data_IF_539056725216
#
_entry.id   IF_539056725216
#
_cell.length_a   1.000
_cell.length_b   1.000
_cell.length_c   1.000
_cell.angle_alpha   90.00
_cell.angle_beta   90.00
_cell.angle_gamma   90.00
#
_symmetry.space_group_name_H-M   'P 1'
#
loop_
_entity.id
_entity.type
_entity.pdbx_description
1 polymer ?
#
# COMPACT_ATOMS: atom_id res chain seq x y z
N UNK A 1 -4.27 -9.97 11.23
CA UNK A 1 -4.86 -8.57 11.24
C UNK A 1 -5.57 -8.67 12.41
N UNK A 2 -5.23 -7.29 13.32
CA UNK A 2 -5.80 -7.04 14.23
C UNK A 2 -6.31 -5.27 13.98
N UNK A 3 -7.52 -4.93 14.22
CA UNK A 3 -8.53 -4.33 14.53
C UNK A 3 -8.41 -3.99 15.94
N UNK A 4 -8.34 -2.45 16.62
CA UNK A 4 -9.02 -2.54 18.00
C UNK A 4 -9.97 -1.17 17.55
N UNK A 5 -11.17 -1.39 17.78
CA UNK A 5 -12.39 -0.38 18.15
C UNK A 5 -11.80 1.08 18.54
N UNK A 6 -12.51 1.68 18.66
CA UNK A 6 -12.24 3.24 19.54
C UNK A 6 -13.44 2.73 20.85
N UNK A 7 -12.62 3.19 22.01
CA UNK A 7 -13.01 4.03 22.61
C UNK A 7 -13.60 5.69 22.83
N UNK A 8 -14.58 5.87 23.03
CA UNK A 8 -14.74 7.51 23.51
C UNK A 8 -14.58 8.09 21.93
N UNK A 9 -14.65 8.05 20.84
CA UNK A 9 -15.04 8.85 20.09
C UNK A 9 -13.34 8.92 19.18
N UNK A 10 -12.22 7.87 20.03
CA UNK A 10 -10.73 7.77 19.16
C UNK A 10 -10.59 7.33 18.27
N UNK A 11 -9.19 7.64 17.56
CA UNK A 11 -9.45 6.48 16.49
C UNK A 11 -9.04 5.21 16.97
N UNK A 12 -9.76 4.82 15.07
CA UNK A 12 -9.51 2.75 15.23
C UNK A 12 -7.79 2.83 15.14
N UNK A 13 -7.20 1.76 15.44
CA UNK A 13 -5.83 0.94 15.58
C UNK A 13 -5.89 0.14 14.42
N UNK A 14 -5.06 -0.59 13.46
CA UNK A 14 -5.29 -1.37 12.86
C UNK A 14 -3.88 -2.03 12.32
N UNK A 15 -3.41 -3.07 12.93
CA UNK A 15 -1.88 -4.07 12.61
C UNK A 15 -2.26 -4.93 11.82
N UNK A 16 -0.75 -5.26 10.79
CA UNK A 16 -0.80 -6.19 10.42
C UNK A 16 0.30 -6.81 9.80
N UNK A 17 0.53 -8.18 10.79
CA UNK A 17 2.11 -9.18 10.89
C UNK A 17 1.72 -9.79 9.59
N UNK A 18 2.50 -10.16 9.02
CA UNK A 18 2.75 -11.48 8.14
C UNK A 18 4.23 -12.61 8.54
N UNK A 19 4.54 -12.71 9.45
CA UNK A 19 5.51 -13.89 10.47
C UNK A 19 6.81 -13.95 9.63
N UNK A 20 6.36 -15.18 8.39
CA UNK A 20 6.59 -15.18 7.07
C UNK A 20 6.13 -15.04 6.09
N UNK A 21 6.68 -15.01 4.85
CA UNK A 21 6.65 -14.78 3.52
C UNK A 21 7.68 -16.04 3.05
N UNK A 22 7.46 -16.26 1.99
CA UNK A 22 8.38 -16.83 0.98
C UNK A 22 8.07 -16.58 -0.66
N UNK A 23 9.17 -16.48 -1.96
CA UNK A 23 8.79 -16.22 -2.95
C UNK A 23 9.45 -17.12 -4.29
N UNK A 24 9.51 -17.31 -4.82
CA UNK A 24 9.85 -17.91 -5.90
C UNK A 24 10.14 -17.20 -7.04
N UNK A 25 11.30 -16.46 -7.32
CA UNK A 25 11.81 -15.30 -8.06
C UNK A 25 12.09 -16.22 -9.67
N UNK A 26 12.30 -16.69 -9.51
CA UNK A 26 12.65 -17.98 -10.62
C UNK A 26 11.53 -18.02 -11.83
N UNK A 27 10.68 -17.97 -11.72
CA UNK A 27 8.99 -17.95 -11.79
C UNK A 27 8.67 -16.32 -12.87
N UNK A 28 9.98 -15.12 -12.69
CA UNK A 28 9.29 -13.93 -13.10
C UNK A 28 10.03 -13.98 -14.65
N UNK A 29 8.96 -14.01 -15.58
CA UNK A 29 9.21 -14.08 -17.19
C UNK A 29 10.27 -13.38 -17.80
N UNK A 30 10.30 -11.90 -17.09
CA UNK A 30 10.76 -10.86 -17.80
C UNK A 30 12.92 -11.54 -17.86
N UNK A 31 13.13 -11.27 -19.37
CA UNK A 31 14.78 -11.75 -18.97
C UNK A 31 15.33 -11.05 -17.99
N UNK A 32 15.20 -9.60 -18.30
CA UNK A 32 16.07 -8.42 -17.82
C UNK A 32 16.43 -9.04 -16.27
N UNK A 33 14.88 -9.04 -15.44
CA UNK A 33 14.22 -9.19 -14.38
C UNK A 33 15.20 -10.73 -13.93
N UNK A 34 15.25 -11.90 -14.78
CA UNK A 34 15.62 -13.34 -14.26
C UNK A 34 17.31 -12.90 -14.28
N UNK A 35 18.17 -12.01 -15.56
CA UNK A 35 19.60 -11.83 -14.90
C UNK A 35 19.95 -11.61 -13.62
N UNK A 36 19.09 -10.73 -13.28
CA UNK A 36 19.38 -9.63 -12.37
C UNK A 36 19.05 -10.68 -10.94
N UNK A 37 18.21 -10.94 -11.36
CA UNK A 37 17.82 -11.82 -10.12
C UNK A 37 18.92 -13.61 -10.32
N UNK A 38 19.49 -13.85 -10.75
CA UNK A 38 20.45 -14.64 -11.12
C UNK A 38 21.88 -14.32 -10.85
N UNK A 39 21.91 -13.01 -11.29
CA UNK A 39 23.40 -12.29 -10.72
C UNK A 39 23.46 -12.14 -9.09
N UNK A 40 22.61 -11.60 -8.63
CA UNK A 40 22.34 -11.39 -7.35
C UNK A 40 22.25 -12.35 -6.39
N UNK A 41 21.53 -13.38 -6.44
CA UNK A 41 21.35 -14.70 -6.11
C UNK A 41 19.92 -14.93 -5.20
N UNK A 42 19.25 -14.26 -5.75
CA UNK A 42 17.93 -14.00 -5.06
C UNK A 42 16.47 -15.01 -5.67
N UNK A 43 17.03 -16.11 -6.25
CA UNK A 43 15.86 -16.92 -6.85
C UNK A 43 14.77 -17.09 -5.53
N UNK A 44 14.81 -17.52 -4.50
CA UNK A 44 14.35 -17.88 -2.99
C UNK A 44 14.53 -16.64 -2.38
N UNK A 45 13.61 -15.83 -1.61
CA UNK A 45 13.57 -15.04 -0.89
C UNK A 45 12.44 -15.57 0.38
N UNK A 46 12.89 -15.11 1.47
CA UNK A 46 12.02 -14.66 2.65
C UNK A 46 12.15 -13.67 3.30
N UNK A 47 11.08 -13.22 4.23
CA UNK A 47 11.13 -12.19 4.60
C UNK A 47 9.62 -12.05 5.56
N UNK A 48 9.48 -11.08 6.31
CA UNK A 48 8.11 -10.29 6.91
C UNK A 48 7.61 -9.61 6.53
N UNK A 49 6.67 -8.93 6.45
CA UNK A 49 5.79 -7.71 6.24
C UNK A 49 4.77 -7.11 7.75
N UNK A 50 5.39 -5.63 8.23
CA UNK A 50 4.95 -5.31 9.31
C UNK A 50 4.27 -4.27 9.09
N UNK A 51 2.58 -3.88 9.19
CA UNK A 51 2.29 -2.88 9.23
C UNK A 51 1.68 -2.59 10.20
N UNK A 52 1.04 -0.98 10.49
CA UNK A 52 0.55 -0.35 11.69
C UNK A 52 0.14 0.74 11.13
N UNK A 53 -1.17 1.38 11.62
CA UNK A 53 -1.83 2.81 11.24
C UNK A 53 -3.08 3.16 11.95
N UNK A 54 -3.39 4.18 12.03
CA UNK A 54 -4.52 4.97 12.86
C UNK A 54 -5.98 5.25 11.55
N UNK A 55 -6.90 5.05 11.82
CA UNK A 55 -7.79 5.55 11.25
C UNK A 55 -9.30 6.39 11.69
N UNK A 56 -9.59 7.63 11.87
CA UNK A 56 -10.24 8.44 12.70
C UNK A 56 -11.53 8.52 11.76
N UNK A 57 -12.65 8.19 11.72
CA UNK A 57 -13.58 8.10 10.99
C UNK A 57 -14.49 9.24 11.05
N UNK A 58 -14.95 10.26 11.68
CA UNK A 58 -14.80 11.49 12.04
C UNK A 58 -14.44 12.61 11.38
N UNK A 59 -13.27 12.31 11.27
CA UNK A 59 -12.52 13.65 10.54
C UNK A 59 -11.54 12.94 9.06
N UNK A 60 -11.53 11.91 9.34
CA UNK A 60 -11.28 10.95 7.89
C UNK A 60 -9.23 11.32 8.35
N UNK A 61 -9.26 11.30 8.94
CA UNK A 61 -7.55 11.11 8.99
C UNK A 61 -7.09 10.32 8.96
N UNK A 62 -6.28 9.83 8.25
CA UNK A 62 -5.88 8.05 7.93
C UNK A 62 -4.24 8.27 8.18
N UNK A 63 -3.39 7.75 9.42
CA UNK A 63 -2.03 7.48 8.96
C UNK A 63 -1.71 5.84 9.54
N UNK A 64 -1.00 5.69 7.79
CA UNK A 64 0.25 4.61 7.86
C UNK A 64 1.21 4.71 8.73
N UNK A 65 1.18 4.49 9.79
CA UNK A 65 2.63 5.03 10.62
C UNK A 65 3.84 4.02 10.60
N UNK A 66 3.57 2.92 10.25
CA UNK A 66 4.55 1.70 9.52
C UNK A 66 3.63 0.90 8.52
N UNK A 67 4.73 0.71 7.28
CA UNK A 67 4.68 -0.40 6.85
C UNK A 67 6.03 -0.80 5.90
N UNK A 68 6.43 -1.81 6.82
CA UNK A 68 7.78 -2.38 6.25
C UNK A 68 7.92 -3.76 5.76
N UNK A 69 8.59 -3.80 4.40
CA UNK A 69 8.49 -4.90 3.64
C UNK A 69 9.89 -5.13 4.24
N UNK A 70 10.12 -6.66 4.55
CA UNK A 70 11.87 -6.72 5.30
C UNK A 70 12.18 -8.37 4.55
N UNK A 71 13.23 -8.46 3.40
CA UNK A 71 13.80 -9.37 2.90
C UNK A 71 14.92 -9.61 3.16
N UNK A 72 15.25 -10.92 3.73
CA UNK A 72 15.97 -11.99 4.55
C UNK A 72 17.60 -11.66 3.30
N UNK A 73 18.55 -11.39 3.86
CA UNK A 73 19.95 -10.61 2.86
C UNK A 73 19.36 -9.72 1.70
N UNK A 74 18.32 -9.33 1.87
CA UNK A 74 18.10 -7.94 1.15
C UNK A 74 18.50 -6.74 1.69
N UNK A 75 17.26 -6.33 2.16
CA UNK A 75 17.31 -5.12 3.06
C UNK A 75 15.52 -4.97 3.36
N UNK A 76 15.21 -3.88 4.17
CA UNK A 76 14.12 -3.33 4.36
C UNK A 76 13.87 -2.41 3.52
N UNK A 77 12.50 -2.45 3.03
CA UNK A 77 11.57 -1.41 2.61
C UNK A 77 10.35 -0.65 3.30
N UNK A 78 10.60 0.28 3.89
CA UNK A 78 9.75 1.00 4.86
C UNK A 78 9.35 2.27 3.96
N UNK A 79 7.79 2.53 4.46
CA UNK A 79 6.76 3.50 4.17
C UNK A 79 5.82 3.54 5.00
N UNK A 80 5.81 5.30 5.04
CA UNK A 80 4.74 6.20 5.80
C UNK A 80 4.25 6.68 4.67
N UNK A 81 2.61 7.06 5.44
CA UNK A 81 1.62 7.46 4.92
C UNK A 81 0.67 8.54 5.60
N UNK A 82 0.34 9.84 5.27
CA UNK A 82 -0.53 10.71 6.07
C UNK A 82 -1.67 11.41 5.30
N UNK A 83 -2.89 10.92 5.41
CA UNK A 83 -4.36 11.35 4.45
C UNK A 83 -5.16 12.00 5.11
N UNK A 84 -5.47 12.73 4.80
CA UNK A 84 -6.98 13.46 5.71
C UNK A 84 -7.89 13.65 4.11
N UNK A 85 -9.65 13.57 4.60
CA UNK A 85 -9.95 13.05 4.09
C UNK A 85 -11.14 12.09 3.72
N UNK A 86 -10.02 11.28 4.60
CA UNK A 86 -10.64 9.30 4.09
C UNK A 86 -11.90 9.04 5.25
N UNK A 87 -13.01 9.92 4.69
CA UNK A 87 -14.04 9.88 5.44
C UNK A 87 -14.76 8.39 5.54
N UNK A 88 -16.06 8.02 6.15
CA UNK A 88 -16.74 6.72 5.55
C UNK A 88 -18.02 7.12 4.43
N UNK A 89 -18.15 8.27 4.33
CA UNK A 89 -18.88 9.53 3.38
C UNK A 89 -18.15 9.29 1.93
N UNK A 90 -16.71 9.64 1.90
CA UNK A 90 -16.28 9.32 1.19
C UNK A 90 -15.58 8.02 0.60
N UNK A 91 -15.56 6.76 1.53
CA UNK A 91 -15.67 5.56 1.04
C UNK A 91 -16.85 4.83 0.57
N UNK A 92 -18.06 5.03 0.95
CA UNK A 92 -19.02 4.77 0.21
C UNK A 92 -19.36 5.98 -1.11
N UNK A 93 -18.98 7.32 -1.25
CA UNK A 93 -19.50 7.58 -2.58
C UNK A 93 -18.35 6.64 -3.52
N UNK A 94 -16.68 6.11 -3.42
CA UNK A 94 -16.35 5.51 -3.83
C UNK A 94 -16.98 4.03 -4.36
N UNK A 95 -17.54 3.75 -3.63
CA UNK A 95 -18.25 2.45 -3.78
C UNK A 95 -19.49 2.72 -4.77
N UNK A 96 -20.06 3.43 -4.43
CA UNK A 96 -21.03 3.45 -5.54
C UNK A 96 -20.65 3.78 -6.51
N UNK A 97 -19.44 4.71 -6.92
CA UNK A 97 -18.99 4.99 -7.97
C UNK A 97 -18.74 3.63 -8.82
N UNK A 98 -17.77 3.31 -8.27
CA UNK A 98 -17.05 1.34 -8.59
C UNK A 98 -18.30 0.26 -8.90
N UNK A 99 -19.56 0.57 -8.55
CA UNK A 99 -20.83 -0.33 -8.99
C UNK A 99 -21.40 0.13 -10.14
N UNK A 100 -21.80 1.69 -10.27
CA UNK A 100 -21.42 2.25 -11.19
C UNK A 100 -21.08 2.39 -12.43
N UNK A 101 -19.73 1.72 -12.61
CA UNK A 101 -18.79 1.35 -13.37
C UNK A 101 -18.58 0.43 -13.64
N UNK A 102 -18.64 -0.41 -13.21
CA UNK A 102 -19.04 -1.94 -13.40
C UNK A 102 -20.50 -2.30 -13.85
N UNK A 103 -21.27 -1.63 -13.70
CA UNK A 103 -22.71 -1.85 -14.77
C UNK A 103 -22.70 -1.70 -15.92
N UNK A 104 -21.93 -0.43 -16.08
CA UNK A 104 -22.02 0.42 -17.49
C UNK A 104 -21.59 -0.61 -18.93
N UNK A 105 -21.84 -0.64 -19.94
CA UNK A 105 -21.68 -1.01 -21.23
C UNK A 105 -20.38 -0.42 -21.51
N UNK A 106 -19.33 -1.29 -21.98
CA UNK A 106 -17.80 -0.61 -22.55
C UNK A 106 -17.92 0.23 -23.90
N UNK A 107 -17.82 1.46 -23.34
CA UNK A 107 -18.07 2.23 -24.52
C UNK A 107 -18.53 3.34 -23.99
N UNK A 108 -19.16 3.41 -23.14
CA UNK A 108 -20.07 4.33 -22.30
C UNK A 108 -19.65 5.34 -22.00
N UNK A 109 -20.28 6.81 -22.00
CA UNK A 109 -19.84 7.88 -22.07
C UNK A 109 -19.01 8.11 -20.23
N UNK A 110 -17.93 7.95 -20.19
CA UNK A 110 -17.56 7.79 -19.06
C UNK A 110 -17.11 9.72 -18.16
N UNK A 111 -17.13 10.94 -19.19
CA UNK A 111 -17.50 12.29 -18.31
C UNK A 111 -17.57 13.01 -17.36
N UNK A 112 -18.90 12.44 -17.11
CA UNK A 112 -19.71 12.81 -16.09
C UNK A 112 -18.73 12.29 -14.38
N UNK A 113 -18.40 10.84 -14.63
CA UNK A 113 -17.51 10.05 -13.74
C UNK A 113 -16.32 10.27 -13.84
N UNK A 114 -16.17 10.91 -14.47
CA UNK A 114 -14.60 11.50 -14.21
C UNK A 114 -14.40 13.07 -13.44
N UNK A 115 -15.56 13.78 -13.37
CA UNK A 115 -16.12 15.30 -13.14
C UNK A 115 -16.02 14.12 -11.29
N UNK A 116 -17.06 13.65 -11.78
CA UNK A 116 -17.49 13.04 -10.15
C UNK A 116 -15.74 12.16 -9.02
N UNK A 117 -15.11 11.37 -10.27
CA UNK A 117 -13.68 11.11 -9.03
C UNK A 117 -12.90 12.87 -8.79
N UNK A 118 -12.78 13.42 -9.77
CA UNK A 118 -11.87 14.53 -9.56
C UNK A 118 -12.58 15.52 -8.33
N UNK A 119 -13.76 15.72 -8.31
CA UNK A 119 -14.45 16.15 -6.72
C UNK A 119 -14.30 15.29 -5.74
N UNK A 120 -14.59 13.68 -5.86
CA UNK A 120 -14.30 13.09 -4.77
C UNK A 120 -12.26 13.14 -4.35
N UNK A 121 -11.68 13.18 -5.10
CA UNK A 121 -10.26 13.33 -5.51
C UNK A 121 -9.69 14.90 -4.07
N UNK A 122 -10.45 15.86 -4.84
CA UNK A 122 -10.19 17.36 -4.50
C UNK A 122 -10.73 17.05 -2.44
N UNK A 123 -11.43 16.04 -1.97
CA UNK A 123 -11.76 16.31 -0.46
C UNK A 123 -10.48 15.35 0.14
N UNK A 124 -9.50 15.08 -0.53
CA UNK A 124 -8.34 14.43 0.04
C UNK A 124 -7.18 15.57 0.52
N UNK A 125 -7.00 15.46 1.74
CA UNK A 125 -5.36 15.93 2.02
C UNK A 125 -4.57 15.32 1.93
N UNK A 126 -3.28 15.35 1.21
CA UNK A 126 -1.71 14.69 1.58
C UNK A 126 -1.21 15.72 2.63
N UNK A 127 -0.75 14.87 3.48
CA UNK A 127 -0.12 15.17 4.79
C UNK A 127 1.48 15.45 4.26
N UNK A 128 2.08 13.90 4.01
CA UNK A 128 3.30 13.60 4.00
C UNK A 128 3.60 11.83 3.99
N UNK A 129 4.11 11.84 3.32
CA UNK A 129 4.92 10.02 3.09
C UNK A 129 6.23 10.23 3.36
N UNK A 130 6.58 9.17 3.54
CA UNK A 130 8.14 8.69 3.89
C UNK A 130 8.12 7.12 3.24
N UNK A 131 9.77 7.44 2.55
CA UNK A 131 10.00 6.08 2.36
C UNK A 131 11.54 5.75 2.25
N UNK A 132 11.85 5.02 2.93
CA UNK A 132 13.15 4.42 3.40
C UNK A 132 13.58 3.29 3.08
N UNK A 133 14.87 3.04 2.40
CA UNK A 133 15.64 1.51 2.30
C UNK A 133 16.46 1.68 3.16
N UNK A 134 16.51 0.55 3.77
CA UNK A 134 17.38 0.17 4.92
C UNK A 134 18.33 -1.30 4.27
N UNK A 135 19.10 -1.51 3.64
CA UNK A 135 20.38 -2.47 3.65
C UNK A 135 20.96 -3.20 3.96
N UNK A 136 20.71 -4.40 3.66
CA UNK A 136 21.47 -5.21 4.60
C UNK A 136 22.50 -6.19 3.84
N UNK A 137 21.82 -6.43 2.31
CA UNK A 137 23.46 -6.59 1.59
C UNK A 137 23.21 -6.40 0.09
N UNK A 138 22.11 -6.05 -0.47
CA UNK A 138 21.40 -5.66 -1.85
C UNK A 138 22.37 -5.07 -2.39
N UNK A 139 22.50 -3.59 -2.05
CA UNK A 139 23.35 -2.51 -2.40
C UNK A 139 24.82 -3.06 -2.86
N UNK A 140 25.61 -3.57 -1.65
CA UNK A 140 26.62 -4.14 -2.17
C UNK A 140 27.05 -5.11 -3.08
N UNK A 141 25.57 -5.99 -3.34
CA UNK A 141 25.87 -6.97 -4.61
C UNK A 141 25.79 -6.44 -5.41
N UNK A 142 24.85 -5.42 -5.88
CA UNK A 142 24.84 -4.53 -6.75
C UNK A 142 26.10 -3.73 -7.49
N UNK A 143 26.90 -3.30 -6.20
CA UNK A 143 28.33 -2.64 -6.72
C UNK A 143 29.36 -2.67 -7.02
N UNK A 144 29.58 -4.26 -7.01
CA UNK A 144 30.66 -5.42 -6.79
C UNK A 144 30.51 -5.90 -8.19
#
# INVERSE_FOLDING_TARGET
VQITPPADGKAMDFTANTEKFTADLSLVDDPKSKEAIEALGYQNISGNIAMAGTWQPSDGKMELSKYDISVENAGTLGMTFNLGGYTVDFIKSMQAMQKQLASQPEGADKSAQGMAMLGLMQQLSFNGASIRYQDDSLTGKVLD
#
